data_IF_454837433009
#
_entry.id   IF_454837433009
#
_cell.length_a   1.000
_cell.length_b   1.000
_cell.length_c   1.000
_cell.angle_alpha   90.00
_cell.angle_beta   90.00
_cell.angle_gamma   90.00
#
_symmetry.space_group_name_H-M   'P 1'
#
loop_
_entity.id
_entity.type
_entity.pdbx_description
1 polymer ?
#
# COMPACT_ATOMS: atom_id res chain seq x y z
N UNK A 1 -14.85 17.40 13.46
CA UNK A 1 -15.22 16.30 12.64
C UNK A 1 -14.55 15.57 10.90
N UNK A 2 -13.71 14.97 11.04
CA UNK A 2 -12.89 14.65 9.41
C UNK A 2 -13.54 13.99 8.53
N UNK A 3 -13.87 14.88 7.51
CA UNK A 3 -14.80 14.19 6.32
C UNK A 3 -14.13 14.00 5.03
N UNK A 4 -12.44 13.72 5.32
CA UNK A 4 -12.17 13.53 3.65
C UNK A 4 -10.70 12.65 4.35
N UNK A 5 -10.74 11.80 3.64
CA UNK A 5 -9.63 11.29 4.18
C UNK A 5 -8.90 10.79 2.33
N UNK A 6 -8.03 10.47 2.51
CA UNK A 6 -7.09 9.69 1.56
C UNK A 6 -6.06 8.21 2.33
N UNK A 7 -6.83 7.46 1.79
CA UNK A 7 -6.07 6.19 2.22
C UNK A 7 -4.64 5.98 1.25
N UNK A 8 -3.94 4.90 1.54
CA UNK A 8 -2.90 3.85 1.18
C UNK A 8 -3.66 2.66 1.06
N UNK A 9 -3.36 1.83 -0.05
CA UNK A 9 -3.72 0.46 -0.38
C UNK A 9 -3.51 -0.79 0.47
N UNK A 10 -1.90 -0.77 0.09
CA UNK A 10 -1.07 -2.25 0.25
C UNK A 10 -0.42 -1.90 1.44
N UNK A 11 -0.73 -2.78 2.20
CA UNK A 11 -0.69 -3.18 4.18
C UNK A 11 -1.48 -1.80 4.86
N UNK A 12 -1.98 -1.09 3.87
CA UNK A 12 -3.15 -0.26 4.93
C UNK A 12 -4.79 -0.49 4.87
N UNK A 13 -5.35 -1.24 3.48
CA UNK A 13 -6.52 -0.99 2.78
C UNK A 13 -6.45 -3.26 2.71
N UNK A 14 -5.53 -3.54 2.67
CA UNK A 14 -5.69 -4.98 1.80
C UNK A 14 -4.55 -5.54 2.52
N UNK A 15 -4.20 -7.05 2.81
CA UNK A 15 -3.70 -7.33 3.21
C UNK A 15 -2.12 -8.10 2.30
N UNK A 16 -1.91 -7.54 1.50
CA UNK A 16 -1.06 -7.50 0.73
C UNK A 16 0.34 -7.98 0.62
N UNK A 17 1.20 -7.34 1.64
CA UNK A 17 2.54 -7.59 2.19
C UNK A 17 3.25 -9.20 2.32
N UNK A 18 2.84 -10.14 2.37
CA UNK A 18 3.42 -11.35 1.95
C UNK A 18 3.08 -11.74 0.57
N UNK A 19 2.73 -11.24 -0.09
CA UNK A 19 2.32 -11.35 -1.52
C UNK A 19 4.10 -11.54 -2.18
N UNK A 20 4.74 -10.80 -1.89
CA UNK A 20 6.29 -10.69 -2.37
C UNK A 20 7.13 -12.04 -1.87
N UNK A 21 7.05 -12.07 -0.65
CA UNK A 21 7.56 -13.39 -0.70
C UNK A 21 6.96 -14.74 -0.55
N UNK A 22 5.63 -14.92 -0.57
CA UNK A 22 4.68 -16.02 -1.51
C UNK A 22 5.42 -15.87 -2.95
N UNK A 23 5.88 -15.35 -3.81
CA UNK A 23 6.21 -15.00 -5.22
C UNK A 23 7.49 -15.58 -5.19
N UNK A 24 8.52 -14.85 -4.39
CA UNK A 24 9.76 -15.39 -4.49
C UNK A 24 9.94 -16.46 -4.26
N UNK A 25 9.43 -17.18 -3.01
CA UNK A 25 9.15 -18.64 -3.23
C UNK A 25 9.07 -19.21 -3.84
N UNK A 26 7.98 -19.08 -4.78
CA UNK A 26 7.29 -19.72 -5.98
C UNK A 26 8.19 -19.93 -7.34
N UNK A 27 8.88 -18.98 -7.61
CA UNK A 27 10.22 -18.97 -8.57
C UNK A 27 11.14 -19.66 -7.75
N UNK A 28 11.63 -19.65 -6.78
CA UNK A 28 12.73 -20.59 -6.16
C UNK A 28 12.41 -21.78 -6.52
N UNK A 29 11.40 -22.19 -5.87
CA UNK A 29 10.81 -23.83 -5.69
C UNK A 29 10.54 -24.36 -6.97
N UNK A 30 10.12 -23.51 -8.05
CA UNK A 30 10.06 -23.94 -9.68
C UNK A 30 11.44 -24.52 -9.97
N UNK A 31 12.40 -23.32 -9.77
CA UNK A 31 13.31 -23.53 -10.61
C UNK A 31 14.80 -24.15 -9.59
N UNK A 32 14.12 -24.79 -8.73
CA UNK A 32 15.23 -25.74 -7.82
C UNK A 32 16.32 -24.52 -7.16
N UNK A 33 16.27 -23.32 -6.85
CA UNK A 33 16.76 -22.74 -6.06
C UNK A 33 16.72 -23.15 -4.38
N UNK A 34 17.93 -23.16 -4.13
CA UNK A 34 17.75 -23.06 -2.51
C UNK A 34 18.03 -22.18 -1.52
N UNK A 35 17.18 -21.45 -0.70
CA UNK A 35 16.86 -19.95 0.09
C UNK A 35 16.83 -20.55 1.60
N UNK A 36 17.74 -19.69 2.16
CA UNK A 36 17.71 -19.45 3.58
C UNK A 36 16.59 -18.71 3.56
N UNK A 37 16.41 -18.33 4.90
CA UNK A 37 14.72 -17.60 5.80
C UNK A 37 15.16 -16.58 5.57
N UNK A 38 16.12 -16.05 5.50
CA UNK A 38 16.32 -14.28 5.20
C UNK A 38 16.58 -13.90 4.18
N UNK A 39 15.85 -14.94 3.22
CA UNK A 39 16.26 -14.67 1.79
C UNK A 39 15.40 -13.04 1.10
N UNK A 40 14.16 -12.39 1.95
CA UNK A 40 13.21 -11.62 1.84
C UNK A 40 13.98 -10.28 2.42
N UNK A 41 14.74 -10.70 3.40
CA UNK A 41 15.38 -9.20 3.91
C UNK A 41 17.29 -8.70 2.83
N UNK A 42 17.66 -9.77 1.77
CA UNK A 42 18.28 -9.49 1.11
C UNK A 42 17.86 -9.16 -0.14
N UNK A 43 16.62 -9.51 0.02
CA UNK A 43 15.94 -9.21 -1.98
C UNK A 43 15.40 -7.86 -1.65
N UNK A 44 14.78 -8.14 -0.54
CA UNK A 44 13.76 -6.30 -0.66
C UNK A 44 15.00 -4.78 -0.62
N UNK A 45 16.25 -4.85 -0.03
CA UNK A 45 16.86 -3.70 -0.70
C UNK A 45 17.00 -3.28 -2.31
N UNK A 46 17.22 -4.23 -2.80
CA UNK A 46 17.67 -4.51 -4.10
C UNK A 46 16.75 -3.73 -5.47
N UNK A 47 15.70 -3.30 -4.70
CA UNK A 47 14.43 -3.15 -5.86
C UNK A 47 14.14 -4.11 -6.99
N UNK A 48 13.44 -3.81 -7.59
CA UNK A 48 12.55 -4.92 -8.38
C UNK A 48 13.95 -5.71 -9.24
N UNK A 49 14.52 -4.39 -10.23
CA UNK A 49 15.28 -4.80 -11.30
C UNK A 49 16.71 -5.16 -10.33
N UNK A 50 17.49 -4.86 -9.60
CA UNK A 50 18.44 -5.46 -8.65
C UNK A 50 17.93 -6.89 -8.08
N UNK A 51 16.80 -7.33 -7.68
CA UNK A 51 16.29 -8.48 -7.62
C UNK A 51 16.25 -9.63 -8.60
N UNK A 52 15.92 -9.03 -10.07
CA UNK A 52 16.44 -9.74 -10.54
C UNK A 52 17.33 -10.15 -11.72
N UNK A 53 18.50 -8.86 -11.59
CA UNK A 53 19.99 -9.17 -11.62
C UNK A 53 20.51 -10.20 -10.61
N UNK A 54 20.35 -9.60 -9.22
CA UNK A 54 20.82 -10.51 -8.51
C UNK A 54 20.43 -12.68 -8.45
N UNK A 55 18.90 -12.47 -8.79
CA UNK A 55 18.61 -14.22 -9.15
C UNK A 55 18.90 -14.68 -9.93
N UNK A 56 19.18 -14.16 -11.65
CA UNK A 56 19.82 -14.54 -12.74
C UNK A 56 21.46 -14.54 -12.83
N UNK A 57 22.48 -13.73 -11.93
CA UNK A 57 23.72 -13.28 -11.96
C UNK A 57 24.02 -14.35 -11.02
N UNK A 58 23.60 -13.99 -9.40
CA UNK A 58 24.27 -14.73 -8.37
C UNK A 58 23.51 -16.16 -8.12
N UNK A 59 22.07 -16.32 -8.15
CA UNK A 59 21.28 -17.42 -8.26
C UNK A 59 21.09 -18.45 -9.12
N UNK A 60 21.73 -17.99 -10.52
CA UNK A 60 21.95 -18.81 -11.40
C UNK A 60 20.56 -18.90 -12.14
N UNK A 61 19.30 -18.08 -11.62
CA UNK A 61 17.80 -18.15 -12.27
C UNK A 61 18.01 -18.32 -13.89
N UNK A 62 17.65 -19.26 -14.38
CA UNK A 62 17.42 -19.86 -15.76
C UNK A 62 16.16 -18.93 -16.47
N UNK A 63 16.29 -17.56 -16.61
CA UNK A 63 15.50 -16.62 -16.84
C UNK A 63 16.19 -15.55 -17.61
N UNK A 64 15.60 -15.03 -18.38
CA UNK A 64 15.85 -13.98 -18.98
C UNK A 64 15.54 -12.51 -18.26
N UNK A 65 16.03 -11.40 -18.34
CA UNK A 65 15.15 -9.82 -17.41
C UNK A 65 13.93 -10.23 -17.67
N UNK A 66 13.42 -9.85 -19.20
CA UNK A 66 11.98 -9.87 -19.60
C UNK A 66 10.78 -10.95 -19.14
N UNK A 67 11.48 -11.99 -19.28
CA UNK A 67 10.44 -13.21 -18.29
C UNK A 67 10.09 -13.19 -16.96
N UNK A 68 11.59 -12.62 -16.06
CA UNK A 68 11.68 -12.56 -14.71
C UNK A 68 10.11 -11.16 -14.49
N UNK A 69 10.68 -10.15 -15.30
CA UNK A 69 9.44 -9.13 -15.46
C UNK A 69 8.03 -9.45 -15.11
N UNK A 70 7.57 -10.07 -16.64
CA UNK A 70 6.27 -11.08 -16.77
C UNK A 70 5.65 -11.92 -15.91
N UNK A 71 6.68 -12.71 -15.26
CA UNK A 71 6.41 -13.93 -14.28
C UNK A 71 6.20 -13.22 -13.36
N UNK A 72 6.73 -12.01 -12.65
CA UNK A 72 6.52 -11.14 -11.36
C UNK A 72 5.20 -10.32 -11.38
N UNK A 73 4.90 -9.78 -12.73
CA UNK A 73 3.32 -8.87 -13.03
C UNK A 73 2.36 -9.78 -13.28
N UNK A 74 2.48 -11.41 -13.75
CA UNK A 74 1.51 -12.15 -13.82
C UNK A 74 1.06 -12.85 -12.48
N UNK A 75 2.24 -13.35 -11.44
CA UNK A 75 2.00 -13.50 -10.01
C UNK A 75 1.27 -12.18 -9.48
N UNK A 76 1.68 -11.02 -9.47
CA UNK A 76 0.81 -10.03 -8.54
C UNK A 76 -0.58 -9.85 -9.15
N UNK A 77 -0.99 -10.00 -10.56
CA UNK A 77 -1.95 -9.77 -11.03
C UNK A 77 -3.17 -10.62 -10.36
N UNK A 78 -2.33 -11.98 -10.56
CA UNK A 78 -3.35 -13.34 -9.97
C UNK A 78 -3.79 -12.76 -8.68
N UNK A 79 -2.69 -12.66 -7.59
CA UNK A 79 -3.20 -12.70 -6.22
C UNK A 79 -4.11 -11.83 -6.45
N UNK A 80 -3.63 -10.32 -6.79
CA UNK A 80 -4.67 -9.37 -7.00
C UNK A 80 -5.95 -9.18 -7.19
N UNK A 81 -6.20 -10.19 -8.66
CA UNK A 81 -7.17 -10.38 -8.81
C UNK A 81 -8.80 -11.57 -8.17
N UNK A 82 -7.36 -12.66 -7.45
CA UNK A 82 -8.06 -13.59 -6.60
C UNK A 82 -8.34 -13.71 -5.52
N UNK A 83 -7.22 -13.34 -4.87
CA UNK A 83 -6.57 -13.90 -3.27
C UNK A 83 -6.33 -12.93 -2.27
N UNK A 84 -5.65 -11.73 -2.30
CA UNK A 84 -5.78 -10.83 -1.60
C UNK A 84 -6.98 -10.27 -0.32
N UNK A 85 -6.75 -10.53 0.52
CA UNK A 85 -7.95 -10.01 1.27
C UNK A 85 -8.40 -8.48 1.44
N UNK A 86 -9.09 -7.68 2.04
CA UNK A 86 -9.23 -6.54 2.72
C UNK A 86 -8.53 -6.87 4.10
N UNK A 87 -7.68 -6.43 4.59
CA UNK A 87 -7.78 -6.13 6.08
C UNK A 87 -9.22 -5.94 7.06
N UNK A 88 -8.91 -6.55 8.45
CA UNK A 88 -10.06 -6.80 9.50
C UNK A 88 -10.80 -5.51 9.05
N UNK A 89 -12.33 -5.43 9.25
CA UNK A 89 -13.21 -4.35 9.25
C UNK A 89 -13.15 -3.23 8.21
N UNK A 90 -12.17 -3.36 7.39
CA UNK A 90 -12.27 -2.05 6.06
C UNK A 90 -13.54 -1.93 5.66
N UNK A 91 -14.03 -2.89 5.12
CA UNK A 91 -15.10 -3.14 4.50
C UNK A 91 -16.52 -2.05 5.12
N UNK A 92 -16.08 -2.69 6.21
CA UNK A 92 -17.50 -1.96 7.07
C UNK A 92 -17.39 -0.63 7.59
N UNK A 93 -15.85 -0.33 7.75
CA UNK A 93 -15.51 1.05 8.33
C UNK A 93 -15.85 1.80 7.32
N UNK A 94 -15.00 1.49 5.74
CA UNK A 94 -15.41 2.82 4.77
C UNK A 94 -17.02 2.68 4.29
N UNK A 95 -17.37 1.66 4.67
CA UNK A 95 -19.17 1.51 4.23
C UNK A 95 -19.92 3.01 5.19
N UNK A 96 -19.40 2.56 6.59
CA UNK A 96 -19.67 3.41 7.90
C UNK A 96 -19.58 4.86 7.17
N UNK A 97 -18.25 5.21 6.66
CA UNK A 97 -17.74 6.46 6.85
C UNK A 97 -18.82 6.94 5.63
N UNK A 98 -18.40 6.15 4.67
CA UNK A 98 -19.56 6.73 3.00
C UNK A 98 -20.53 7.22 3.65
N UNK A 99 -21.65 6.78 4.53
CA UNK A 99 -22.91 6.47 5.26
C UNK A 99 -22.99 8.05 5.24
N UNK A 100 -21.91 8.16 6.27
CA UNK A 100 -22.30 9.80 7.09
C UNK A 100 -21.70 10.41 6.26
N UNK A 101 -21.37 10.70 5.10
CA UNK A 101 -20.99 11.50 3.63
C UNK A 101 -19.17 11.95 3.82
N UNK A 102 -18.66 11.16 4.08
CA UNK A 102 -17.18 11.39 3.88
C UNK A 102 -16.79 10.97 2.89
N UNK A 103 -15.84 11.98 2.15
CA UNK A 103 -15.06 11.74 0.99
C UNK A 103 -14.14 10.86 1.31
N UNK A 104 -14.25 9.46 0.39
CA UNK A 104 -12.65 8.57 0.32
C UNK A 104 -12.24 8.67 -0.72
N UNK A 105 -10.66 8.86 -0.66
CA UNK A 105 -9.75 8.90 -1.50
C UNK A 105 -8.88 8.07 -1.42
N UNK A 106 -8.13 7.46 -2.79
CA UNK A 106 -7.52 6.54 -2.74
C UNK A 106 -5.33 7.33 -3.11
N UNK A 107 -4.01 6.83 -2.99
CA UNK A 107 -3.53 6.93 -3.33
C UNK A 107 -2.21 6.04 -2.85
N UNK A 108 -1.85 5.22 -3.97
CA UNK A 108 -1.05 4.13 -3.59
C UNK A 108 -0.03 4.05 -4.53
N UNK A 109 1.16 3.39 -4.76
CA UNK A 109 2.37 2.68 -5.18
C UNK A 109 2.09 2.05 -5.72
N UNK A 110 0.74 1.36 -5.90
CA UNK A 110 0.29 -0.06 -6.75
C UNK A 110 -0.01 0.62 -7.85
N UNK A 111 0.19 -0.05 -9.45
CA UNK A 111 -0.44 0.39 -10.61
C UNK A 111 -1.92 -0.23 -10.75
N UNK A 112 -2.28 0.66 -11.83
CA UNK A 112 -3.79 0.34 -11.68
C UNK A 112 -4.14 -1.05 -12.28
N UNK A 113 -3.56 -1.66 -13.10
CA UNK A 113 -3.36 -2.95 -13.90
C UNK A 113 -3.92 -4.29 -12.60
N UNK A 114 -3.20 -3.96 -11.52
CA UNK A 114 -3.61 -4.55 -9.95
C UNK A 114 -4.21 -4.05 -9.00
N UNK A 115 -4.12 -3.15 -8.90
CA UNK A 115 -5.41 -2.13 -7.94
C UNK A 115 -6.66 -2.14 -8.44
N UNK A 116 -7.13 -1.61 -9.68
CA UNK A 116 -8.25 -1.58 -10.03
C UNK A 116 -9.27 -3.21 -10.16
N UNK A 117 -8.33 -4.09 -10.24
CA UNK A 117 -9.13 -5.54 -10.24
C UNK A 117 -9.20 -6.32 -8.98
N UNK A 118 -8.81 -6.11 -7.85
CA UNK A 118 -8.20 -6.17 -6.61
C UNK A 118 -9.57 -5.15 -5.79
N UNK A 119 -9.78 -3.73 -6.07
CA UNK A 119 -10.72 -2.80 -5.39
C UNK A 119 -12.06 -3.41 -5.94
N UNK A 120 -12.58 -3.76 -7.56
CA UNK A 120 -13.76 -4.14 -7.60
C UNK A 120 -13.82 -5.83 -7.71
N UNK A 121 -13.26 -6.30 -7.16
CA UNK A 121 -13.39 -7.89 -6.61
C UNK A 121 -13.81 -7.80 -5.12
N UNK A 122 -13.12 -6.91 -4.40
CA UNK A 122 -13.24 -6.24 -3.03
C UNK A 122 -14.95 -5.71 -2.81
N UNK A 123 -15.41 -5.39 -3.85
CA UNK A 123 -16.90 -4.14 -4.26
C UNK A 123 -16.12 -2.57 -2.90
N UNK A 124 -14.74 -2.17 -3.38
CA UNK A 124 -14.24 -0.77 -2.93
C UNK A 124 -14.40 -0.08 -3.66
N UNK A 125 -14.02 -0.19 -4.87
CA UNK A 125 -14.39 0.66 -6.20
C UNK A 125 -15.11 2.05 -6.33
N UNK A 126 -16.39 1.44 -6.13
CA UNK A 126 -17.14 2.20 -6.21
C UNK A 126 -17.51 3.17 -5.00
N UNK A 127 -17.05 2.87 -3.99
CA UNK A 127 -16.62 3.66 -2.18
C UNK A 127 -15.86 4.75 -2.46
N UNK A 128 -14.91 4.59 -3.27
CA UNK A 128 -14.31 5.85 -3.12
C UNK A 128 -14.55 7.18 -4.36
N UNK A 129 -14.55 8.35 -4.25
CA UNK A 129 -14.67 9.60 -4.82
C UNK A 129 -13.35 9.83 -5.81
N UNK A 130 -12.02 9.43 -5.66
CA UNK A 130 -10.83 9.43 -6.33
C UNK A 130 -10.19 8.02 -5.93
N UNK A 131 -9.68 7.24 -6.81
CA UNK A 131 -8.62 6.22 -7.13
C UNK A 131 -7.37 6.48 -7.93
N UNK A 132 -5.93 6.95 -6.86
CA UNK A 132 -4.71 7.20 -7.63
C UNK A 132 -3.81 6.23 -7.60
N UNK A 133 -2.94 5.77 -9.08
CA UNK A 133 -1.86 5.53 -8.56
C UNK A 133 -0.72 6.74 -8.32
N UNK A 134 0.23 6.43 -7.89
CA UNK A 134 1.44 7.77 -8.07
C UNK A 134 1.91 7.79 -9.26
N UNK A 135 1.79 6.77 -10.06
CA UNK A 135 1.77 6.65 -11.45
C UNK A 135 0.76 7.86 -12.55
N UNK A 136 0.00 8.11 -12.12
CA UNK A 136 -1.04 9.35 -12.44
C UNK A 136 -0.63 11.04 -12.01
N UNK A 137 0.62 10.94 -10.86
CA UNK A 137 1.20 12.06 -10.37
C UNK A 137 2.27 12.11 -11.19
N UNK A 138 2.72 11.39 -11.73
CA UNK A 138 4.47 11.12 -12.50
C UNK A 138 5.43 11.02 -11.00
N UNK A 139 5.04 11.05 -10.11
CA UNK A 139 5.94 11.29 -8.83
C UNK A 139 5.52 9.98 -7.45
N UNK A 140 6.16 10.29 -6.34
CA UNK A 140 5.74 9.17 -5.16
C UNK A 140 5.51 9.28 -4.54
N UNK A 141 5.07 8.54 -3.34
CA UNK A 141 4.77 8.93 -2.04
C UNK A 141 5.94 9.50 -1.12
N UNK A 142 7.21 9.66 -1.76
CA UNK A 142 8.42 10.42 -0.72
C UNK A 142 8.84 11.90 -1.30
N UNK A 143 7.90 12.22 -2.42
CA UNK A 143 7.72 14.04 -2.69
C UNK A 143 6.43 14.33 -2.04
N UNK A 144 6.44 15.58 -1.22
CA UNK A 144 5.75 16.42 -0.66
C UNK A 144 4.59 17.08 -1.73
N UNK A 145 5.00 16.93 -2.69
CA UNK A 145 4.59 17.96 -3.80
C UNK A 145 2.99 16.79 -4.44
N UNK A 146 3.39 15.45 -4.34
CA UNK A 146 1.91 14.31 -4.51
C UNK A 146 1.06 14.93 -3.44
N UNK A 147 1.18 15.05 -1.97
CA UNK A 147 -0.17 15.42 -1.42
C UNK A 147 -0.63 16.44 -1.67
N UNK A 148 0.16 17.87 -2.17
CA UNK A 148 -0.49 19.02 -2.37
C UNK A 148 -1.35 18.51 -3.51
N UNK A 149 -1.07 17.37 -4.54
CA UNK A 149 -1.33 17.77 -5.98
C UNK A 149 -3.11 16.84 -5.75
N UNK A 150 -2.89 15.86 -5.10
CA UNK A 150 -4.01 15.21 -4.40
C UNK A 150 -4.59 16.06 -3.77
N UNK A 151 -4.62 16.77 -2.66
CA UNK A 151 -5.27 17.84 -2.39
C UNK A 151 -6.04 18.55 -3.20
N UNK A 152 -5.47 19.37 -3.75
CA UNK A 152 -5.89 20.08 -5.07
C UNK A 152 -7.17 19.41 -5.95
N UNK A 153 -6.77 18.19 -6.35
CA UNK A 153 -8.34 17.18 -6.95
C UNK A 153 -9.35 17.04 -5.84
N UNK A 154 -8.93 16.47 -4.87
CA UNK A 154 -9.96 16.56 -4.13
C UNK A 154 -10.48 17.88 -3.66
N UNK A 155 -10.27 19.29 -3.60
CA UNK A 155 -10.70 20.00 -3.22
C UNK A 155 -10.47 21.29 -1.94
N UNK A 156 -9.72 20.40 -1.11
CA UNK A 156 -9.86 20.74 0.25
C UNK A 156 -8.39 21.38 0.65
N UNK A 157 -8.58 22.34 1.55
CA UNK A 157 -7.10 22.39 2.25
C UNK A 157 -6.13 20.88 2.98
N UNK A 158 -4.90 20.83 2.69
CA UNK A 158 -4.35 19.53 3.41
C UNK A 158 -4.87 19.00 4.71
N UNK A 159 -4.79 20.20 5.48
CA UNK A 159 -5.00 20.05 7.21
C UNK A 159 -6.48 19.56 7.19
N UNK A 160 -7.33 19.36 6.50
CA UNK A 160 -8.60 19.11 6.26
C UNK A 160 -8.87 17.20 5.90
N UNK A 161 -7.84 16.52 5.58
CA UNK A 161 -7.39 15.65 4.71
C UNK A 161 -6.52 14.84 6.03
N UNK A 162 -7.33 13.43 6.49
CA UNK A 162 -6.66 12.28 6.94
C UNK A 162 -5.97 11.23 6.07
N UNK A 163 -5.12 11.37 6.24
CA UNK A 163 -3.98 10.51 5.84
C UNK A 163 -3.59 9.17 6.53
N UNK A 164 -3.83 8.11 5.63
CA UNK A 164 -3.81 6.35 6.14
C UNK A 164 -2.51 5.88 5.60
N UNK A 165 -1.75 5.10 6.08
CA UNK A 165 -0.72 4.83 5.39
C UNK A 165 0.12 3.56 6.78
N UNK A 166 0.21 2.40 6.29
CA UNK A 166 1.23 2.08 7.08
C UNK A 166 2.62 2.01 7.26
N UNK A 167 3.33 3.10 6.35
CA UNK A 167 4.76 3.13 5.56
C UNK A 167 5.12 4.71 6.34
N UNK A 168 6.29 4.30 7.50
CA UNK A 168 6.94 5.77 7.92
C UNK A 168 7.62 6.47 7.58
N UNK A 169 8.00 5.93 6.10
CA UNK A 169 8.38 7.50 5.28
C UNK A 169 7.32 7.89 4.10
N UNK A 170 6.28 7.47 4.07
CA UNK A 170 4.84 8.40 3.39
C UNK A 170 4.46 9.27 4.08
N UNK A 171 3.94 8.23 5.40
CA UNK A 171 3.11 9.01 7.06
C UNK A 171 3.82 10.51 7.18
N UNK A 172 5.29 10.31 7.27
CA UNK A 172 6.59 11.13 7.35
C UNK A 172 6.25 12.60 6.34
N UNK A 173 6.35 12.46 5.13
CA UNK A 173 6.12 13.17 4.12
C UNK A 173 5.01 13.70 3.98
N UNK A 174 3.66 12.74 4.50
CA UNK A 174 2.56 13.22 4.12
C UNK A 174 2.23 14.75 5.47
N UNK A 175 3.19 14.38 6.55
CA UNK A 175 2.97 15.11 7.63
C UNK A 175 3.95 16.48 7.18
N UNK A 176 4.80 16.02 6.99
CA UNK A 176 5.67 17.54 6.25
C UNK A 176 4.94 18.17 5.72
N UNK A 177 4.20 17.57 4.94
CA UNK A 177 3.10 18.44 3.55
C UNK A 177 1.91 18.93 4.52
N UNK A 178 1.81 18.72 5.18
CA UNK A 178 0.46 19.21 6.51
C UNK A 178 -0.48 18.81 6.48
N UNK A 179 -0.69 17.47 6.08
CA UNK A 179 -1.84 16.41 6.03
C UNK A 179 -2.25 16.22 7.62
N UNK A 180 -3.03 15.83 8.23
CA UNK A 180 -2.94 15.33 9.58
C UNK A 180 -2.32 13.48 9.13
N UNK A 181 -2.29 12.68 9.71
CA UNK A 181 -1.73 11.41 9.63
C UNK A 181 -2.16 10.61 10.53
N UNK A 182 -2.69 9.15 10.14
CA UNK A 182 -3.05 8.57 10.92
C UNK A 182 -2.05 6.87 10.47
N UNK A 183 -0.91 6.80 11.36
CA UNK A 183 -0.47 5.39 11.21
C UNK A 183 -1.43 3.93 11.07
N UNK A 184 -1.15 3.11 10.35
CA UNK A 184 -1.91 2.02 10.02
C UNK A 184 -1.14 0.75 10.49
N UNK A 185 -1.35 -0.01 11.46
CA UNK A 185 -0.38 -1.15 11.54
C UNK A 185 -0.38 -2.23 10.55
N UNK A 186 0.53 -2.58 10.51
CA UNK A 186 0.91 -3.96 9.37
C UNK A 186 2.61 -4.30 10.07
N UNK A 187 2.07 -6.13 9.59
CA UNK A 187 3.23 -7.10 10.68
C UNK A 187 4.26 -6.72 9.39
N UNK A 188 4.61 -6.32 8.29
CA UNK A 188 5.45 -6.02 7.48
C UNK A 188 6.42 -4.44 8.09
N UNK A 189 5.95 -3.55 8.79
CA UNK A 189 5.65 -2.76 9.14
C UNK A 189 6.68 -2.32 11.06
N UNK A 190 6.36 -3.18 11.61
CA UNK A 190 6.20 -3.66 12.66
C UNK A 190 7.23 -2.65 13.56
N UNK A 191 8.54 -3.17 12.92
CA UNK A 191 9.98 -2.45 13.50
C UNK A 191 9.84 -1.28 13.49
N UNK A 192 8.92 -0.36 12.59
CA UNK A 192 8.75 0.98 13.45
C UNK A 192 7.69 1.47 13.55
N UNK A 193 7.00 0.48 14.03
CA UNK A 193 6.06 0.91 15.20
C UNK A 193 6.03 2.33 16.01
N UNK A 194 7.08 2.12 16.93
CA UNK A 194 7.90 3.34 17.54
C UNK A 194 7.62 4.76 16.91
N UNK A 195 8.27 4.48 15.97
CA UNK A 195 8.59 5.75 14.99
C UNK A 195 7.58 6.16 14.50
N UNK A 196 6.23 5.07 13.78
CA UNK A 196 5.19 6.07 13.20
C UNK A 196 4.12 6.81 14.25
N UNK A 197 4.60 5.82 15.72
CA UNK A 197 3.69 6.04 16.36
C UNK A 197 4.05 7.66 16.77
N UNK A 198 5.12 8.04 16.44
CA UNK A 198 6.01 9.53 17.05
C UNK A 198 5.48 10.62 16.50
N UNK A 199 5.40 10.48 15.11
CA UNK A 199 5.34 11.37 13.88
C UNK A 199 3.85 11.84 13.47
N UNK A 200 3.31 10.42 13.86
CA UNK A 200 1.29 10.66 13.40
C UNK A 200 1.03 11.17 14.69
N UNK A 201 -0.54 11.83 14.10
CA UNK A 201 -1.82 12.53 15.00
C UNK A 201 -2.55 10.81 15.56
N UNK A 202 -2.55 9.91 14.46
CA UNK A 202 -3.31 9.06 15.55
C UNK A 202 -2.49 7.53 14.80
N UNK A 203 -2.90 6.33 15.65
CA UNK A 203 -2.36 5.07 15.10
C UNK A 203 -3.36 4.27 15.55
N UNK A 204 -3.50 2.80 14.47
CA UNK A 204 -4.55 2.71 14.84
C UNK A 204 -3.97 0.63 14.81
N UNK A 205 -4.18 -0.16 15.29
CA UNK A 205 -4.18 -1.60 14.79
C UNK A 205 -5.33 -2.22 14.39
N UNK A 206 -6.60 -2.01 14.51
CA UNK A 206 -7.81 -2.31 13.78
C UNK A 206 -8.30 -1.75 13.43
N UNK A 207 -8.85 -1.39 12.04
CA UNK A 207 -9.08 -0.89 11.45
C UNK A 207 -10.95 -0.18 12.02
N UNK A 208 -11.12 -0.62 12.94
CA UNK A 208 -12.50 -0.16 13.49
C UNK A 208 -12.39 0.99 14.60
N UNK A 209 -11.25 0.97 15.20
CA UNK A 209 -10.54 1.88 16.01
C UNK A 209 -10.88 3.42 15.15
N UNK A 210 -10.53 3.48 13.86
CA UNK A 210 -10.77 4.85 13.17
C UNK A 210 -11.79 5.67 13.91
N UNK A 211 -13.08 4.76 13.41
CA UNK A 211 -14.42 5.52 13.78
C UNK A 211 -14.36 6.08 15.09
N UNK A 212 -14.07 5.91 16.05
CA UNK A 212 -14.09 6.29 17.63
C UNK A 212 -13.12 7.61 17.11
N UNK A 213 -12.23 7.79 16.20
CA UNK A 213 -11.33 8.98 15.95
C UNK A 213 -12.13 10.19 15.17
N UNK A 214 -12.90 9.55 14.50
CA UNK A 214 -14.19 10.37 13.52
C UNK A 214 -15.07 10.97 14.10
N UNK A 215 -15.72 10.31 14.99
CA UNK A 215 -16.99 10.59 15.95
C UNK A 215 -16.57 11.08 17.08
N UNK A 216 -15.17 11.41 17.47
CA UNK A 216 -15.17 11.96 18.97
C UNK A 216 -14.55 13.49 18.64
#
# INVERSE_FOLDING_TARGET
>A
MMKTYLFDFDGTLVDSMPVFGKMMKHIFDENNISYGEDFIKILTPLGVKGIAEYCINELKLNMTMEEFFKTVEAYFYEEYAHNIPAKKNVIEVLNTLKKEGASLNLLTASPHFTLDVCMKRLGLFDLFDNVWSCDDFNTTKTNPEIYKMAAEKIGVPMEEILFLDDNYNADKTAKQAGMKVCGVYDDSSSEYETEIRSITDYYIKDFSELLSICFS
#
